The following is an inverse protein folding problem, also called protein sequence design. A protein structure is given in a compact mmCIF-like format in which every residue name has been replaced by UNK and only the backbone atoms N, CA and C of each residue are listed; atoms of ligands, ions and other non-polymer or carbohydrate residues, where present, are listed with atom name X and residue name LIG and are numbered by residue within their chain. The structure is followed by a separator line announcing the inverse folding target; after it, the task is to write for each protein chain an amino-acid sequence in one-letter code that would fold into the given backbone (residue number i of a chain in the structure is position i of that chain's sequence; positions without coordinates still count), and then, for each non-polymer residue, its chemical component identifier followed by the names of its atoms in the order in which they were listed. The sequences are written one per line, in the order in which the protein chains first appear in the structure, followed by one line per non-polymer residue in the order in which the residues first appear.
data_IF_012034866105
#
_entry.id   IF_012034866105
#
_cell.length_a   1.000
_cell.length_b   1.000
_cell.length_c   1.000
_cell.angle_alpha   90.00
_cell.angle_beta   90.00
_cell.angle_gamma   90.00
#
_symmetry.space_group_name_H-M   'P 1'
#
loop_
_entity.id
_entity.type
_entity.pdbx_description
1 polymer ?
#
# COMPACT_ATOMS: atom_id res chain seq x y z
N UNK A 1 -29.32 44.21 -32.36
CA UNK A 1 -28.74 42.16 -31.41
C UNK A 1 -27.60 42.82 -31.04
N UNK A 2 -28.25 42.51 -29.04
CA UNK A 2 -27.69 43.01 -28.31
C UNK A 2 -26.48 41.49 -27.78
N UNK A 3 -25.28 41.65 -28.04
CA UNK A 3 -24.69 40.58 -27.33
C UNK A 3 -24.48 40.81 -26.43
N UNK A 4 -24.66 39.53 -25.25
CA UNK A 4 -24.72 39.14 -23.93
C UNK A 4 -23.47 38.48 -23.89
N UNK A 5 -22.19 39.41 -23.35
CA UNK A 5 -21.18 39.15 -22.62
C UNK A 5 -21.03 38.42 -21.44
N UNK A 6 -20.98 36.92 -21.32
CA UNK A 6 -21.18 35.96 -20.39
C UNK A 6 -19.84 36.24 -19.75
N UNK A 7 -20.06 36.82 -18.63
CA UNK A 7 -18.38 36.88 -17.49
C UNK A 7 -18.15 35.56 -17.07
N UNK A 8 -17.38 34.48 -17.55
CA UNK A 8 -17.17 33.32 -16.62
C UNK A 8 -15.74 34.43 -15.66
N UNK A 9 -16.16 33.98 -14.56
CA UNK A 9 -16.08 33.84 -13.07
C UNK A 9 -15.20 32.10 -12.83
N UNK A 10 -14.27 32.88 -13.54
CA UNK A 10 -12.41 31.56 -12.71
C UNK A 10 -12.74 31.41 -11.39
N UNK A 11 -13.28 30.11 -10.75
CA UNK A 11 -13.08 30.39 -9.58
C UNK A 11 -11.08 29.90 -9.39
N UNK A 12 -10.62 30.90 -9.06
CA UNK A 12 -9.24 30.85 -8.45
C UNK A 12 -9.23 29.50 -7.80
N UNK A 13 -8.52 28.23 -7.99
CA UNK A 13 -8.14 27.26 -6.65
C UNK A 13 -8.07 27.65 -5.53
N UNK A 14 -8.25 27.56 -4.43
CA UNK A 14 -8.39 27.53 -3.05
C UNK A 14 -6.81 27.76 -2.48
N UNK A 15 -6.19 28.22 -1.85
CA UNK A 15 -4.80 27.79 -1.59
C UNK A 15 -5.38 27.05 -0.32
N UNK A 16 -4.56 25.60 -0.45
CA UNK A 16 -4.60 24.52 0.23
C UNK A 16 -3.50 25.19 1.38
N UNK A 17 -4.53 25.32 2.60
CA UNK A 17 -3.87 25.51 3.86
C UNK A 17 -2.68 24.62 4.28
N UNK A 18 -1.68 24.89 4.23
CA UNK A 18 -0.67 24.22 4.68
C UNK A 18 -0.67 23.74 6.18
N UNK A 19 -0.71 22.03 6.82
CA UNK A 19 -0.61 21.68 7.95
C UNK A 19 0.49 21.11 8.54
N UNK A 20 0.28 21.52 9.70
CA UNK A 20 1.59 20.39 10.33
C UNK A 20 0.78 19.02 10.96
N UNK A 21 1.66 18.05 10.90
CA UNK A 21 0.92 16.48 11.30
C UNK A 21 1.35 16.77 12.43
N UNK A 22 0.55 15.79 12.99
CA UNK A 22 0.31 15.37 14.91
C UNK A 22 0.22 13.80 14.81
N UNK A 23 1.06 12.87 16.06
CA UNK A 23 0.38 11.46 16.02
C UNK A 23 -0.79 11.44 16.19
N UNK A 24 -1.41 10.17 15.41
CA UNK A 24 -2.74 10.22 15.54
C UNK A 24 -4.02 10.71 14.64
N UNK A 25 -3.51 12.44 14.16
CA UNK A 25 -4.25 13.09 13.27
C UNK A 25 -5.09 12.49 12.51
N UNK A 26 -6.36 12.84 12.66
CA UNK A 26 -7.51 12.41 11.33
C UNK A 26 -7.60 13.75 11.02
N UNK A 27 -6.82 13.83 8.98
CA UNK A 27 -7.57 14.93 8.31
C UNK A 27 -8.89 14.30 7.71
N UNK A 28 -9.78 15.39 7.43
CA UNK A 28 -10.97 15.63 7.13
C UNK A 28 -11.28 16.38 5.96
N UNK A 29 -10.38 17.59 5.91
CA UNK A 29 -10.47 18.11 4.71
C UNK A 29 -8.91 18.02 3.91
N UNK A 30 -9.24 18.61 2.38
CA UNK A 30 -7.58 18.96 1.72
C UNK A 30 -6.97 19.58 2.02
N UNK A 31 -5.62 19.15 1.96
CA UNK A 31 -4.21 20.02 2.83
C UNK A 31 -3.12 19.52 1.99
N UNK A 32 -2.21 20.39 2.25
CA UNK A 32 -0.76 20.38 1.72
C UNK A 32 -0.12 20.21 3.21
N UNK A 33 0.35 19.30 3.18
CA UNK A 33 1.51 19.01 4.54
C UNK A 33 2.74 19.77 4.33
N UNK A 34 3.48 19.90 5.61
CA UNK A 34 4.87 20.88 5.56
C UNK A 34 6.14 19.51 5.60
N UNK A 35 6.45 19.60 4.36
CA UNK A 35 7.26 18.60 3.86
C UNK A 35 8.57 18.39 4.52
N UNK A 36 8.88 17.38 6.05
CA UNK A 36 9.59 16.79 6.54
C UNK A 36 9.41 15.87 6.99
N UNK A 37 10.32 15.39 8.33
CA UNK A 37 10.47 14.21 8.70
C UNK A 37 9.56 13.88 9.72
N UNK A 38 8.49 13.59 9.88
CA UNK A 38 7.87 13.40 11.24
C UNK A 38 7.68 11.43 11.74
N UNK A 39 8.47 11.73 12.79
CA UNK A 39 8.85 10.52 13.78
C UNK A 39 7.38 9.95 14.70
N UNK A 40 6.49 9.22 13.58
CA UNK A 40 5.62 9.17 14.60
C UNK A 40 5.06 7.49 14.63
N UNK A 41 5.47 6.67 15.40
CA UNK A 41 5.09 5.42 15.71
C UNK A 41 3.98 4.72 15.74
N UNK A 42 3.73 4.13 15.27
CA UNK A 42 2.43 3.16 15.55
C UNK A 42 2.66 1.75 15.85
N UNK A 43 1.98 0.94 17.46
CA UNK A 43 2.70 -0.07 17.78
C UNK A 43 1.81 -0.94 17.49
N UNK A 44 0.29 -1.01 16.92
CA UNK A 44 -0.29 -2.41 16.35
C UNK A 44 0.18 -2.26 14.80
N UNK A 45 0.05 -3.88 14.75
CA UNK A 45 0.07 -4.23 13.49
C UNK A 45 -1.33 -5.24 12.90
N UNK A 46 -2.09 -4.59 13.07
CA UNK A 46 -3.70 -4.83 12.90
C UNK A 46 -4.04 -4.70 11.87
N UNK A 47 -3.40 -3.32 11.41
CA UNK A 47 -4.28 -2.30 10.91
C UNK A 47 -5.34 -1.80 11.31
N UNK A 48 -5.80 -1.58 12.29
CA UNK A 48 -6.91 -0.62 12.81
C UNK A 48 -6.51 0.32 13.76
N UNK A 49 -5.38 0.76 13.84
CA UNK A 49 -4.60 2.17 14.11
C UNK A 49 -3.55 2.62 13.17
N UNK A 50 -3.30 3.74 13.09
CA UNK A 50 -2.29 4.25 12.42
C UNK A 50 -1.44 5.63 12.77
N UNK A 51 -0.26 5.59 12.48
CA UNK A 51 0.47 7.25 12.63
C UNK A 51 -0.21 8.61 12.15
N UNK A 52 -1.24 8.44 11.37
CA UNK A 52 -2.02 9.65 10.51
C UNK A 52 -3.44 8.67 9.74
N UNK A 53 -4.51 9.45 9.64
CA UNK A 53 -5.48 8.81 9.32
C UNK A 53 -6.20 9.93 8.57
N UNK A 54 -6.78 9.66 7.17
CA UNK A 54 -7.46 10.49 5.87
C UNK A 54 -9.11 10.06 6.07
N UNK A 55 -9.96 10.78 6.52
CA UNK A 55 -11.58 10.09 6.40
C UNK A 55 -12.11 11.27 5.56
N UNK A 56 -12.96 10.70 4.85
CA UNK A 56 -13.98 11.89 4.17
C UNK A 56 -13.93 11.17 2.86
N UNK A 57 -14.96 12.28 1.90
CA UNK A 57 -15.01 12.28 0.48
C UNK A 57 -14.71 13.55 -0.53
N UNK A 58 -13.77 12.90 -1.24
CA UNK A 58 -13.54 14.28 -1.89
C UNK A 58 -11.85 14.79 -1.26
N UNK A 59 -11.37 13.86 -1.01
CA UNK A 59 -10.21 15.00 -0.21
C UNK A 59 -8.99 14.70 -0.43
N UNK A 60 -8.39 15.68 -0.98
CA UNK A 60 -6.63 15.84 -1.71
C UNK A 60 -5.47 16.35 -0.19
N UNK A 61 -5.09 15.34 0.22
CA UNK A 61 -3.67 15.59 0.79
C UNK A 61 -2.62 15.23 -0.13
N UNK A 62 -2.00 16.32 -0.44
CA UNK A 62 -0.56 16.40 -0.39
C UNK A 62 0.16 16.55 0.24
N UNK A 63 1.39 15.50 0.37
CA UNK A 63 1.85 15.46 1.21
C UNK A 63 3.43 16.05 1.00
N UNK A 64 3.53 16.75 0.00
CA UNK A 64 4.93 17.55 -0.76
C UNK A 64 5.85 16.78 -0.48
N UNK A 65 5.94 15.42 -0.16
CA UNK A 65 7.33 14.90 0.28
C UNK A 65 7.74 14.39 1.61
N UNK A 66 6.53 15.07 2.74
CA UNK A 66 7.16 14.49 3.63
C UNK A 66 7.38 13.34 4.09
N UNK A 67 7.94 12.60 4.81
CA UNK A 67 8.41 11.66 5.54
C UNK A 67 7.76 10.99 6.42
N UNK A 68 6.62 10.01 6.36
CA UNK A 68 6.50 9.28 7.99
C UNK A 68 7.35 8.20 8.19
N UNK A 69 7.68 8.45 9.65
CA UNK A 69 8.74 7.17 9.79
C UNK A 69 7.97 6.43 11.20
N UNK A 70 8.21 5.55 11.22
CA UNK A 70 7.51 4.52 12.39
C UNK A 70 8.68 4.17 13.14
N UNK A 71 9.46 3.37 12.71
CA UNK A 71 10.82 2.86 13.62
C UNK A 71 12.05 3.52 13.14
N UNK A 72 13.18 3.65 13.95
CA UNK A 72 14.45 4.50 13.40
C UNK A 72 15.20 3.90 12.49
N UNK A 73 15.49 4.11 11.53
CA UNK A 73 16.67 3.60 10.74
C UNK A 73 17.60 2.50 10.92
N UNK A 74 18.07 2.71 12.37
CA UNK A 74 18.53 1.90 12.51
C UNK A 74 18.34 0.09 13.10
N UNK A 75 16.57 0.01 13.46
CA UNK A 75 15.89 -0.88 13.35
C UNK A 75 15.53 -1.75 12.08
N UNK A 76 16.36 -3.01 12.93
CA UNK A 76 15.99 -4.36 11.27
C UNK A 76 15.22 -4.05 11.10
N UNK A 77 14.35 -4.35 9.79
CA UNK A 77 13.25 -4.91 9.06
C UNK A 77 12.52 -5.51 9.28
N UNK A 78 12.56 -6.99 10.02
CA UNK A 78 11.99 -7.90 10.70
C UNK A 78 11.43 -7.62 12.10
N UNK A 79 12.00 -6.15 12.28
CA UNK A 79 11.41 -5.45 13.70
C UNK A 79 10.66 -4.43 13.49
N UNK A 80 10.21 -4.05 12.58
CA UNK A 80 9.39 -2.89 12.28
C UNK A 80 8.18 -3.21 11.87
N UNK A 81 7.28 -2.51 12.53
CA UNK A 81 6.17 -2.38 13.14
C UNK A 81 4.73 -1.16 13.01
N UNK A 82 3.88 -1.64 12.78
CA UNK A 82 3.08 -0.18 12.30
C UNK A 82 2.53 0.20 11.04
N UNK A 83 0.90 0.70 11.17
CA UNK A 83 0.89 1.32 9.91
C UNK A 83 0.78 2.71 10.02
N UNK A 84 1.52 3.30 8.79
CA UNK A 84 1.69 4.96 8.84
C UNK A 84 0.64 5.48 8.31
N UNK A 85 -0.64 4.88 7.44
CA UNK A 85 -1.70 5.98 7.02
C UNK A 85 -2.94 4.81 6.49
N UNK A 86 -3.76 5.25 7.41
CA UNK A 86 -4.91 4.20 7.34
C UNK A 86 -6.11 5.55 6.36
N UNK A 87 -6.53 5.28 4.97
CA UNK A 87 -7.91 5.97 4.22
C UNK A 87 -8.77 5.17 4.39
N UNK A 88 -9.85 6.07 4.31
CA UNK A 88 -11.42 5.54 4.38
C UNK A 88 -12.25 6.85 3.78
N UNK A 89 -13.58 6.53 3.22
CA UNK A 89 -14.04 7.23 2.73
C UNK A 89 -14.51 7.06 1.12
N UNK A 90 -14.24 8.34 0.70
CA UNK A 90 -14.51 7.91 -0.95
C UNK A 90 -13.52 9.19 -1.93
N UNK A 91 -13.40 8.57 -3.13
CA UNK A 91 -12.30 9.80 -3.83
C UNK A 91 -11.24 10.66 -3.50
N UNK A 92 -10.87 10.10 -2.12
CA UNK A 92 -9.35 9.97 -1.85
C UNK A 92 -7.99 9.90 -2.30
N UNK A 93 -7.70 11.12 -2.60
CA UNK A 93 -6.17 11.26 -3.23
C UNK A 93 -4.84 11.68 -2.03
N UNK A 94 -4.36 10.84 -2.25
CA UNK A 94 -2.92 10.83 -1.42
C UNK A 94 -1.71 10.75 -2.67
N UNK A 95 -1.02 12.07 -2.10
CA UNK A 95 0.06 12.47 -2.99
C UNK A 95 1.51 12.59 -1.93
N UNK A 96 2.47 11.98 -2.88
CA UNK A 96 3.94 12.87 -3.01
C UNK A 96 4.28 12.36 -0.99
N UNK A 97 3.59 11.08 -0.59
CA UNK A 97 3.80 10.86 0.49
C UNK A 97 5.48 9.57 0.45
N UNK A 98 5.75 9.52 1.68
CA UNK A 98 6.99 8.75 2.41
C UNK A 98 6.49 8.02 3.08
N UNK A 99 6.72 6.69 3.71
CA UNK A 99 6.41 6.17 4.53
C UNK A 99 7.53 5.03 4.90
N UNK A 100 8.18 5.27 5.80
CA UNK A 100 9.33 4.36 6.26
C UNK A 100 9.47 3.17 7.80
N UNK A 101 10.02 2.53 7.82
CA UNK A 101 10.26 1.52 9.11
C UNK A 101 8.89 0.98 9.48
N UNK A 102 7.83 1.21 8.57
CA UNK A 102 6.60 0.80 9.11
C UNK A 102 6.07 -1.06 8.60
N UNK A 103 5.46 -1.56 9.19
CA UNK A 103 5.06 -2.93 8.64
C UNK A 103 3.96 -2.56 7.46
N UNK A 104 3.11 -1.26 7.65
CA UNK A 104 2.01 -1.40 6.61
C UNK A 104 2.07 0.18 5.71
N UNK A 105 2.85 -0.08 4.79
CA UNK A 105 2.62 2.15 4.26
C UNK A 105 1.73 2.39 4.12
N UNK A 106 0.60 2.29 3.90
CA UNK A 106 -0.95 2.54 3.80
C UNK A 106 -2.06 1.36 3.75
N UNK A 107 -2.69 1.56 4.75
CA UNK A 107 -3.54 0.65 4.50
C UNK A 107 -5.18 1.48 4.15
N UNK A 108 -6.23 1.12 2.89
CA UNK A 108 -7.17 1.30 2.62
C UNK A 108 -8.37 0.70 3.22
N UNK A 109 -9.49 1.24 3.21
CA UNK A 109 -10.92 -0.07 3.03
C UNK A 109 -11.84 0.61 2.86
N UNK A 110 -12.56 -0.08 2.01
CA UNK A 110 -13.82 0.26 1.18
C UNK A 110 -13.96 1.60 0.77
N UNK A 111 -12.41 1.95 -0.26
CA UNK A 111 -12.60 3.64 -0.63
C UNK A 111 -12.66 3.16 -2.29
N UNK A 112 -14.07 4.07 -2.29
CA UNK A 112 -14.13 3.90 -4.08
C UNK A 112 -13.24 5.11 -4.67
N UNK A 113 -12.27 5.00 -5.49
CA UNK A 113 -11.88 5.82 -6.32
C UNK A 113 -10.79 6.47 -5.60
N UNK A 114 -10.42 5.88 -4.69
CA UNK A 114 -9.21 6.00 -4.13
C UNK A 114 -7.87 6.42 -5.11
N UNK A 115 -6.80 7.63 -5.25
CA UNK A 115 -6.00 7.75 -5.41
C UNK A 115 -4.38 7.66 -4.81
N UNK A 116 -4.06 6.92 -5.43
CA UNK A 116 -2.44 6.80 -4.09
C UNK A 116 -1.35 7.28 -5.78
N UNK A 117 -0.54 7.86 -5.38
CA UNK A 117 0.09 9.32 -6.57
C UNK A 117 1.55 9.89 -6.03
N UNK A 118 2.19 9.10 -6.54
CA UNK A 118 3.72 9.77 -6.32
C UNK A 118 4.50 9.23 -4.64
N UNK A 119 3.92 7.80 -4.44
CA UNK A 119 4.32 7.94 -3.33
C UNK A 119 5.84 6.61 -2.98
N UNK A 120 6.19 6.88 -1.79
CA UNK A 120 6.81 5.95 -1.87
C UNK A 120 7.19 5.45 -0.45
N UNK A 121 6.41 3.69 -0.48
CA UNK A 121 6.47 2.99 0.79
C UNK A 121 7.71 2.02 1.27
N UNK A 122 8.73 2.29 0.27
CA UNK A 122 9.72 1.38 0.33
C UNK A 122 10.56 1.61 2.16
N UNK A 123 11.15 0.25 2.21
CA UNK A 123 11.95 0.23 3.70
C UNK A 123 10.87 0.21 4.89
N UNK A 124 9.82 -0.55 4.85
CA UNK A 124 9.22 -1.36 5.60
C UNK A 124 9.44 -2.43 5.88
N UNK A 125 8.55 -3.22 6.56
CA UNK A 125 8.59 -4.67 7.21
C UNK A 125 9.01 -5.64 6.41
N UNK A 126 10.29 -6.80 6.99
CA UNK A 126 10.92 -7.92 5.75
C UNK A 126 11.20 -7.98 7.20
N UNK A 127 10.88 -9.97 7.35
CA UNK A 127 10.83 -11.13 7.79
C UNK A 127 12.40 -11.81 7.26
N UNK A 128 13.26 -12.13 8.64
CA UNK A 128 14.11 -12.81 8.24
C UNK A 128 13.89 -14.24 7.66
N UNK A 129 14.71 -14.77 7.04
CA UNK A 129 14.68 -16.03 6.42
C UNK A 129 15.17 -16.94 7.29
N UNK A 130 14.31 -18.21 7.74
CA UNK A 130 15.03 -19.16 8.23
C UNK A 130 15.79 -20.58 7.83
N UNK A 131 14.90 -20.15 6.50
CA UNK A 131 15.79 -21.80 5.13
C UNK A 131 17.27 -20.68 5.27
N UNK A 132 18.26 -21.67 4.73
CA UNK A 132 19.34 -21.85 5.17
C UNK A 132 19.84 -22.11 3.32
N UNK A 133 21.12 -22.35 3.25
CA UNK A 133 21.50 -22.89 1.42
C UNK A 133 21.10 -24.35 1.52
N UNK A 134 21.29 -25.22 2.45
CA UNK A 134 21.17 -26.68 2.63
C UNK A 134 19.79 -26.62 3.02
N UNK A 135 18.51 -26.55 3.66
CA UNK A 135 17.82 -26.82 3.83
C UNK A 135 16.46 -25.95 4.51
N UNK A 136 15.31 -25.77 3.77
CA UNK A 136 14.05 -25.07 3.58
C UNK A 136 13.55 -24.94 5.42
N UNK A 137 13.34 -24.22 5.43
CA UNK A 137 12.24 -24.21 6.70
C UNK A 137 10.98 -23.76 6.47
N UNK A 138 10.16 -24.82 6.60
CA UNK A 138 8.14 -24.65 6.73
C UNK A 138 7.92 -23.35 7.36
N UNK A 139 8.40 -22.67 7.93
CA UNK A 139 7.56 -21.20 8.93
C UNK A 139 8.09 -20.26 7.50
N UNK A 140 9.03 -20.40 6.74
CA UNK A 140 9.05 -19.18 5.76
C UNK A 140 7.96 -19.21 4.57
N UNK A 141 7.34 -20.43 4.55
CA UNK A 141 6.52 -20.63 3.50
C UNK A 141 4.79 -19.36 3.89
N UNK A 142 4.89 -18.75 3.08
CA UNK A 142 4.32 -17.37 2.96
C UNK A 142 2.38 -17.93 2.58
N UNK A 143 2.08 -19.34 2.15
CA UNK A 143 0.91 -19.18 2.20
C UNK A 143 -0.21 -18.59 1.87
N UNK A 144 0.15 -17.40 0.88
CA UNK A 144 -0.85 -16.87 0.17
C UNK A 144 -2.11 -16.89 -0.30
N UNK A 145 -2.58 -18.29 -0.22
CA UNK A 145 -3.66 -19.07 -0.90
C UNK A 145 -4.76 -19.28 0.10
N UNK A 146 -4.90 -18.00 1.34
CA UNK A 146 -5.63 -18.05 2.05
C UNK A 146 -5.69 -16.40 2.34
N UNK A 147 -7.08 -15.95 2.40
CA UNK A 147 -7.33 -14.32 2.81
C UNK A 147 -8.56 -14.06 3.58
N UNK A 148 -9.01 -15.11 4.01
CA UNK A 148 -10.71 -15.06 4.16
C UNK A 148 -10.40 -14.16 5.15
N UNK A 149 -10.02 -13.92 6.65
CA UNK A 149 -9.64 -13.47 7.61
C UNK A 149 -8.40 -12.24 7.74
N UNK A 150 -8.31 -11.65 6.61
CA UNK A 150 -7.09 -10.69 6.64
C UNK A 150 -5.61 -11.59 6.63
N UNK A 151 -5.30 -12.64 6.34
CA UNK A 151 -4.35 -13.01 7.06
C UNK A 151 -2.99 -12.34 6.63
N UNK A 152 -3.34 -11.67 5.42
CA UNK A 152 -2.22 -11.06 4.56
C UNK A 152 -1.41 -9.87 5.32
N UNK A 153 -2.59 -8.78 6.06
CA UNK A 153 -2.57 -7.91 6.37
C UNK A 153 -0.96 -8.07 7.69
N UNK A 154 -0.86 -9.43 8.51
CA UNK A 154 -0.03 -10.26 9.27
C UNK A 154 1.39 -9.49 8.50
N UNK A 155 1.40 -10.08 6.87
CA UNK A 155 2.61 -10.45 6.15
C UNK A 155 3.00 -8.99 6.20
N UNK A 156 2.56 -7.86 5.81
CA UNK A 156 2.89 -6.47 5.94
C UNK A 156 3.17 -6.36 4.29
N UNK A 157 2.75 -5.19 3.85
CA UNK A 157 3.09 -4.53 2.60
C UNK A 157 3.55 -2.79 2.10
N UNK A 158 3.75 -2.21 1.47
CA UNK A 158 3.88 -1.11 0.90
C UNK A 158 2.11 -0.65 1.40
N UNK A 159 1.05 -1.12 0.42
CA UNK A 159 0.00 -0.59 0.61
C UNK A 159 -0.90 -1.74 0.21
N UNK A 160 -1.76 -1.31 1.01
CA UNK A 160 -3.00 -2.95 1.36
C UNK A 160 -4.57 -2.21 0.63
N UNK A 161 -5.38 -2.61 -0.04
CA UNK A 161 -6.40 -1.95 -0.65
C UNK A 161 -7.76 -3.32 -0.39
N UNK A 162 -8.31 -2.98 0.37
CA UNK A 162 -9.17 -3.65 0.81
C UNK A 162 -10.56 -3.04 0.65
N UNK A 163 -11.61 -3.82 -0.23
CA UNK A 163 -12.65 -3.21 -0.22
C UNK A 163 -12.33 -1.97 -1.68
N UNK A 164 -11.51 -1.34 -2.35
CA UNK A 164 -11.91 -0.36 -2.97
C UNK A 164 -11.93 -0.55 -4.75
N UNK A 165 -12.48 0.10 -5.15
CA UNK A 165 -12.83 0.01 -6.83
C UNK A 165 -12.84 0.97 -6.85
N UNK A 166 -12.06 0.87 -8.45
CA UNK A 166 -11.90 2.40 -9.16
C UNK A 166 -10.69 3.40 -8.84
N UNK A 167 -10.02 2.30 -8.48
CA UNK A 167 -8.65 2.95 -7.29
C UNK A 167 -7.79 3.14 -8.89
N UNK A 168 -6.71 4.23 -8.34
CA UNK A 168 -5.93 4.49 -9.19
C UNK A 168 -4.02 4.44 -8.29
N UNK A 169 -3.70 3.49 -8.96
CA UNK A 169 -2.04 3.17 -8.04
C UNK A 169 -1.13 3.95 -8.73
N UNK A 170 -0.32 5.10 -9.15
CA UNK A 170 0.62 5.51 -10.26
C UNK A 170 1.79 5.71 -9.65
N UNK A 171 3.19 5.33 -10.13
CA UNK A 171 4.27 5.93 -9.87
C UNK A 171 4.60 5.58 -8.19
N UNK A 172 4.06 4.71 -7.57
CA UNK A 172 4.16 3.97 -6.34
C UNK A 172 5.38 3.57 -6.18
N UNK A 173 6.39 3.81 -5.47
CA UNK A 173 7.65 3.16 -5.57
C UNK A 173 7.67 1.78 -4.15
N UNK A 174 7.45 0.75 -4.09
CA UNK A 174 7.92 -0.38 -2.75
C UNK A 174 9.33 -1.52 -3.20
N UNK A 175 10.54 -0.75 -2.51
CA UNK A 175 11.49 -2.11 -2.49
C UNK A 175 11.72 -1.84 -0.82
N UNK A 176 12.91 -3.16 -0.64
CA UNK A 176 13.09 -3.69 0.47
C UNK A 176 12.38 -3.83 1.69
N UNK A 177 11.09 -4.08 0.80
CA UNK A 177 9.80 -5.02 1.97
C UNK A 177 9.72 -5.90 1.58
N UNK A 178 9.10 -6.24 2.43
CA UNK A 178 8.35 -7.78 2.21
C UNK A 178 7.07 -8.30 0.60
N UNK A 179 6.13 -7.14 0.99
CA UNK A 179 5.06 -7.07 -0.42
C UNK A 179 5.17 -5.59 -0.95
N UNK A 180 4.94 -5.72 -2.01
CA UNK A 180 4.25 -4.40 -2.55
C UNK A 180 2.94 -4.05 -2.39
N UNK A 181 2.11 -3.97 -3.53
CA UNK A 181 1.02 -4.09 -3.80
C UNK A 181 -0.16 -4.65 -3.19
N UNK A 182 -1.04 -4.97 -2.24
CA UNK A 182 -2.00 -6.25 -1.83
C UNK A 182 -2.82 -5.41 -2.11
N UNK A 183 -4.12 -6.51 -2.95
CA UNK A 183 -5.52 -5.94 -3.56
C UNK A 183 -6.24 -7.27 -3.01
N UNK A 184 -7.13 -6.50 -2.10
CA UNK A 184 -8.25 -7.59 -1.56
C UNK A 184 -9.95 -6.79 -1.63
N UNK A 185 -10.44 -7.70 -2.71
CA UNK A 185 -11.45 -7.62 -3.36
C UNK A 185 -11.90 -6.33 -3.89
N UNK A 186 -11.03 -6.10 -4.68
CA UNK A 186 -10.67 -4.41 -5.10
C UNK A 186 -11.08 -4.73 -6.71
N UNK A 187 -11.99 -4.33 -7.47
CA UNK A 187 -12.48 -4.18 -8.49
C UNK A 187 -12.12 -3.19 -9.79
N UNK A 188 -11.63 -3.02 -11.10
CA UNK A 188 -11.77 -2.00 -11.51
C UNK A 188 -10.98 -0.75 -11.24
N UNK A 189 -9.32 -1.27 -10.76
CA UNK A 189 -8.26 -0.39 -10.74
C UNK A 189 -7.11 -0.20 -11.56
N UNK A 190 -6.50 1.05 -11.66
CA UNK A 190 -5.84 0.82 -12.60
C UNK A 190 -3.93 0.81 -11.36
N UNK A 191 -3.22 0.53 -11.75
CA UNK A 191 -1.95 0.28 -11.33
C UNK A 191 -0.80 0.39 -12.71
N UNK A 192 -0.31 1.28 -12.21
CA UNK A 192 1.02 1.84 -13.54
C UNK A 192 1.88 2.93 -12.98
N UNK A 193 3.18 2.78 -14.08
CA UNK A 193 4.29 3.11 -13.86
C UNK A 193 4.83 2.94 -12.69
N UNK A 194 4.75 2.05 -11.69
CA UNK A 194 5.25 1.87 -10.25
C UNK A 194 6.14 1.12 -10.06
N UNK A 195 6.77 0.90 -9.37
CA UNK A 195 8.05 -0.08 -9.06
C UNK A 195 8.48 -0.94 -7.51
N UNK A 196 7.68 -1.94 -7.94
CA UNK A 196 8.07 -3.51 -6.75
C UNK A 196 8.70 -4.54 -7.13
N UNK A 197 10.18 -3.18 -6.80
CA UNK A 197 11.72 -4.15 -6.75
C UNK A 197 12.22 -4.44 -5.40
N UNK A 198 12.70 -5.79 -5.60
CA UNK A 198 13.56 -5.96 -4.46
C UNK A 198 12.92 -6.30 -2.99
N UNK A 199 11.82 -7.03 -3.62
CA UNK A 199 11.07 -7.57 -2.52
C UNK A 199 11.18 -9.24 -2.20
N UNK A 200 11.40 -9.04 -0.54
CA UNK A 200 11.27 -11.14 0.06
C UNK A 200 10.13 -11.63 -0.30
N UNK A 201 9.09 -11.18 -1.17
CA UNK A 201 7.41 -11.84 -0.94
C UNK A 201 7.43 -11.32 -2.68
N UNK A 202 5.57 -10.55 -2.56
CA UNK A 202 4.72 -10.41 -3.45
C UNK A 202 5.02 -8.80 -4.17
N UNK A 203 5.17 -9.09 -5.50
CA UNK A 203 5.36 -7.60 -5.66
C UNK A 203 3.82 -6.71 -5.68
N UNK A 204 3.16 -7.46 -6.49
CA UNK A 204 1.78 -7.34 -6.60
C UNK A 204 1.06 -8.67 -6.55
N UNK A 205 -0.08 -8.59 -5.36
CA UNK A 205 -0.72 -9.28 -5.23
C UNK A 205 -2.76 -9.16 -4.96
N UNK A 206 -3.11 -10.03 -5.85
CA UNK A 206 -4.47 -9.99 -6.09
C UNK A 206 -5.59 -11.38 -5.51
N UNK A 207 -6.43 -10.65 -4.20
CA UNK A 207 -7.06 -11.53 -3.55
C UNK A 207 -8.81 -11.28 -4.04
N UNK A 208 -9.44 -12.57 -4.64
CA UNK A 208 -11.12 -11.66 -5.00
C UNK A 208 -11.14 -11.25 -5.93
N UNK A 209 -10.33 -10.20 -6.67
CA UNK A 209 -9.83 -9.08 -7.33
C UNK A 209 -9.77 -9.44 -8.72
N UNK A 210 -10.63 -8.18 -9.58
CA UNK A 210 -10.80 -8.58 -10.65
C UNK A 210 -10.83 -6.64 -12.04
N UNK A 211 -11.33 -7.61 -12.85
CA UNK A 211 -11.08 -6.18 -13.42
C UNK A 211 -9.94 -5.24 -13.86
N UNK A 212 -8.73 -5.38 -12.99
CA UNK A 212 -7.58 -4.10 -12.76
C UNK A 212 -6.64 -4.53 -14.27
N UNK A 213 -6.72 -3.21 -14.46
CA UNK A 213 -5.67 -2.81 -15.00
C UNK A 213 -4.20 -2.39 -14.77
N UNK A 214 -2.83 -3.47 -15.13
CA UNK A 214 -1.59 -3.59 -14.61
C UNK A 214 -0.75 -3.17 -15.66
N UNK A 215 -0.65 -1.84 -15.66
CA UNK A 215 0.18 -1.38 -16.91
C UNK A 215 1.74 -0.40 -16.41
N UNK A 216 2.67 -1.27 -17.41
CA UNK A 216 4.15 -0.36 -17.10
C UNK A 216 4.67 -0.30 -15.83
N UNK A 217 4.44 -1.17 -15.52
CA UNK A 217 5.28 -1.59 -14.25
C UNK A 217 6.43 -2.18 -13.84
N UNK A 218 7.30 -1.62 -13.01
CA UNK A 218 8.61 -2.50 -13.06
C UNK A 218 8.39 -3.73 -11.50
N UNK A 219 8.53 -4.85 -11.94
CA UNK A 219 8.45 -5.85 -11.25
C UNK A 219 9.36 -6.97 -11.13
N UNK A 220 10.53 -6.85 -10.22
CA UNK A 220 11.74 -7.63 -10.35
C UNK A 220 11.88 -8.31 -8.87
N UNK A 221 12.95 -9.12 -9.06
CA UNK A 221 13.43 -9.29 -7.87
C UNK A 221 12.59 -9.47 -6.76
N UNK A 222 11.27 -10.13 -6.83
CA UNK A 222 10.24 -10.49 -6.39
C UNK A 222 10.92 -11.97 -5.66
N UNK A 223 11.69 -12.48 -5.36
CA UNK A 223 12.45 -13.78 -4.24
C UNK A 223 12.26 -13.41 -3.14
N UNK A 224 12.26 -15.02 -2.25
CA UNK A 224 11.73 -16.02 -0.80
C UNK A 224 12.72 -17.00 -1.12
N UNK A 225 13.72 -16.97 0.24
CA UNK A 225 14.04 -18.68 0.31
C UNK A 225 14.28 -19.50 -0.97
N UNK A 226 15.15 -19.09 -1.87
CA UNK A 226 15.76 -20.14 -3.26
C UNK A 226 17.02 -20.51 -2.90
N UNK A 227 17.56 -22.17 -2.89
CA UNK A 227 18.64 -22.59 -2.66
C UNK A 227 18.98 -23.34 -4.33
N UNK A 228 19.78 -23.10 -5.05
CA UNK A 228 19.86 -24.36 -6.85
C UNK A 228 20.58 -25.65 -5.90
N UNK A 229 19.41 -26.12 -6.83
CA UNK A 229 19.67 -27.87 -6.71
C UNK A 229 18.88 -28.10 -5.23
N UNK A 230 18.99 -27.58 -4.41
CA UNK A 230 17.93 -27.98 -3.21
C UNK A 230 16.69 -27.96 -2.60
N UNK A 231 15.96 -26.31 -2.70
CA UNK A 231 14.66 -26.27 -2.81
C UNK A 231 14.39 -25.21 -3.19
N UNK A 232 13.40 -24.94 -3.94
CA UNK A 232 12.87 -23.70 -4.65
C UNK A 232 11.43 -23.72 -4.70
N UNK A 233 10.44 -24.21 -3.69
CA UNK A 233 8.93 -24.41 -3.86
C UNK A 233 8.59 -23.59 -1.82
N UNK A 234 7.67 -23.44 -1.84
CA UNK A 234 7.04 -23.32 -1.15
C UNK A 234 6.96 -21.61 0.02
N UNK A 235 7.69 -21.27 -1.04
CA UNK A 235 7.85 -19.78 -0.11
C UNK A 235 7.32 -18.72 -1.01
N UNK A 236 6.22 -18.99 -1.59
CA UNK A 236 5.33 -18.13 -2.46
C UNK A 236 5.65 -16.60 -2.81
N UNK A 237 6.75 -17.18 -3.07
CA UNK A 237 7.26 -15.39 -3.95
C UNK A 237 7.09 -15.19 -5.43
N UNK A 238 6.66 -14.17 -5.87
CA UNK A 238 6.10 -13.60 -7.43
C UNK A 238 6.21 -12.58 -7.31
N UNK A 239 6.17 -11.77 -9.31
CA UNK A 239 6.28 -10.84 -9.36
C UNK A 239 4.66 -10.16 -8.89
N UNK A 240 3.79 -11.24 -10.40
CA UNK A 240 2.58 -10.62 -9.39
C UNK A 240 2.17 -12.13 -9.50
N UNK A 241 0.97 -11.97 -8.40
CA UNK A 241 -0.23 -13.10 -7.75
C UNK A 241 -1.70 -13.13 -8.63
N UNK A 242 -1.93 -13.94 -9.01
CA UNK A 242 -3.69 -13.50 -8.45
C UNK A 242 -4.50 -14.83 -8.07
N UNK A 243 -5.17 -14.77 -7.51
CA UNK A 243 -6.19 -15.69 -6.49
C UNK A 243 -7.41 -15.52 -6.48
N UNK A 244 -8.12 -16.29 -7.29
CA UNK A 244 -9.55 -16.10 -6.83
C UNK A 244 -9.98 -18.03 -6.67
N UNK A 245 -11.32 -17.64 -6.03
CA UNK A 245 -11.88 -19.02 -5.35
C UNK A 245 -13.36 -18.42 -5.92
N UNK A 246 -13.11 -19.60 -7.26
CA UNK A 246 -14.38 -20.57 -7.70
C UNK A 246 -14.77 -21.31 -6.79
N UNK A 247 -16.04 -21.28 -6.46
CA UNK A 247 -17.34 -21.83 -5.87
C UNK A 247 -16.39 -23.28 -5.52
N UNK A 248 -16.72 -23.42 -4.26
CA UNK A 248 -16.19 -25.04 -3.89
C UNK A 248 -17.42 -25.73 -4.15
N UNK A 249 -17.97 -26.92 -4.87
CA UNK A 249 -19.31 -27.32 -5.07
C UNK A 249 -19.66 -28.00 -3.59
N UNK A 250 -20.71 -26.91 -3.34
CA UNK A 250 -21.73 -27.54 -1.93
C UNK A 250 -22.29 -29.03 -2.98
N UNK A 251 -21.41 -30.01 -1.98
CA UNK A 251 -21.98 -31.56 -2.17
C UNK A 251 -23.31 -31.33 -1.68
N UNK A 252 -24.31 -31.37 -1.89
CA UNK A 252 -25.84 -31.48 -2.51
C UNK A 252 -26.22 -32.38 -0.89
#
# INVERSE_FOLDING_TARGET
MIYLAALCMSLAPGSEQAIELRPGMVIRGSARVVAKVYEFANAADDAQSSAIRIQGDGIVVDFGGATLRGTGEDVDPDRRKGTALIVEGSNVTVKNLKARGYRIGLFARGVRGLKVLDCDFSYGYKPRLLSTLDREDGADWMSYHHNEKGEWIAKGCGAYLEDCDGFEVRNLRVIGSLNGLMLTRCDQGLVWNSNFSFLSGVGLAMYRSSANRILHNRIDWCVRGYSHGVYNRGQDSAGIRSLTRTCSPTTP
#
